data_IF_981021792730
#
_entry.id   IF_981021792730
#
_cell.length_a   1.000
_cell.length_b   1.000
_cell.length_c   1.000
_cell.angle_alpha   90.00
_cell.angle_beta   90.00
_cell.angle_gamma   90.00
#
_symmetry.space_group_name_H-M   'P 1'
#
loop_
_entity.id
_entity.type
_entity.pdbx_description
1 polymer ?
#
# COMPACT_ATOMS: atom_id res chain seq x y z
N UNK A 1 34.12 24.23 -19.29
CA UNK A 1 32.47 24.63 -18.90
C UNK A 1 31.96 23.44 -19.32
N UNK A 2 31.26 22.50 -20.81
CA UNK A 2 30.93 21.96 -21.22
C UNK A 2 31.15 20.13 -20.47
N UNK A 3 32.30 20.31 -20.09
CA UNK A 3 32.23 19.03 -19.25
C UNK A 3 31.38 19.05 -17.77
N UNK A 4 31.67 20.14 -16.68
CA UNK A 4 31.09 19.99 -15.73
C UNK A 4 29.91 20.37 -15.68
N UNK A 5 28.93 21.06 -16.82
CA UNK A 5 27.35 20.74 -17.13
C UNK A 5 26.91 19.47 -16.99
N UNK A 6 27.46 18.11 -17.73
CA UNK A 6 27.42 16.70 -17.75
C UNK A 6 27.52 16.27 -16.70
N UNK A 7 28.33 16.60 -15.37
CA UNK A 7 29.21 15.87 -14.25
C UNK A 7 27.47 16.41 -13.37
N UNK A 8 27.25 17.54 -13.66
CA UNK A 8 25.57 17.96 -12.74
C UNK A 8 24.78 17.37 -12.99
N UNK A 9 24.50 17.10 -14.27
CA UNK A 9 23.52 16.47 -14.99
C UNK A 9 23.39 14.84 -14.36
N UNK A 10 24.69 14.00 -14.17
CA UNK A 10 24.95 12.80 -13.58
C UNK A 10 24.91 12.76 -12.33
N UNK A 11 25.35 13.55 -11.21
CA UNK A 11 24.71 13.75 -9.91
C UNK A 11 23.09 14.01 -9.98
N UNK A 12 22.24 14.83 -10.80
CA UNK A 12 20.72 14.67 -10.19
C UNK A 12 20.01 13.70 -10.76
N UNK A 13 20.87 12.87 -11.82
CA UNK A 13 20.01 11.46 -12.04
C UNK A 13 20.40 10.33 -10.86
N UNK A 14 21.65 10.78 -10.37
CA UNK A 14 21.76 9.49 -8.93
C UNK A 14 21.30 9.83 -8.12
N UNK A 15 20.25 11.02 -7.37
CA UNK A 15 19.31 11.65 -7.07
C UNK A 15 18.27 10.66 -6.94
N UNK A 16 17.28 10.88 -7.80
CA UNK A 16 16.64 10.31 -8.39
C UNK A 16 15.95 8.91 -8.36
N UNK A 17 17.50 8.20 -8.44
CA UNK A 17 17.10 6.55 -7.83
C UNK A 17 16.90 6.41 -5.94
N UNK A 18 17.70 7.23 -5.78
CA UNK A 18 17.36 6.61 -4.34
C UNK A 18 16.13 7.49 -3.36
N UNK A 19 15.36 8.37 -4.11
CA UNK A 19 14.24 8.60 -3.92
C UNK A 19 12.85 7.70 -3.62
N UNK A 20 12.90 6.52 -4.21
CA UNK A 20 11.96 5.78 -4.28
C UNK A 20 12.14 5.05 -3.35
N UNK A 21 11.95 4.91 -1.61
CA UNK A 21 11.85 4.58 -0.98
C UNK A 21 10.38 4.26 -0.62
N UNK A 22 10.20 2.98 -0.96
CA UNK A 22 9.06 2.37 -0.73
C UNK A 22 9.71 1.97 0.50
N UNK A 23 8.14 2.71 1.77
CA UNK A 23 8.35 2.25 2.67
C UNK A 23 8.59 0.72 3.01
N UNK A 24 9.23 -0.04 3.49
CA UNK A 24 9.09 -1.53 3.80
C UNK A 24 9.43 -1.71 5.02
N UNK A 25 8.64 -3.21 5.49
CA UNK A 25 8.80 -3.08 7.36
C UNK A 25 10.37 -2.83 7.39
N UNK A 26 10.89 -3.73 6.87
CA UNK A 26 12.39 -3.91 7.37
C UNK A 26 13.10 -2.68 7.40
N UNK A 27 12.78 -1.73 6.50
CA UNK A 27 13.31 -0.18 7.13
C UNK A 27 12.38 0.67 8.14
N UNK A 28 11.90 0.10 8.71
CA UNK A 28 11.26 0.48 10.05
C UNK A 28 12.33 0.50 11.67
N UNK A 29 11.99 1.67 11.77
CA UNK A 29 12.93 1.45 13.45
C UNK A 29 12.13 0.45 13.78
N UNK A 30 12.95 -0.67 14.83
CA UNK A 30 12.40 -1.43 15.59
C UNK A 30 11.72 -1.24 16.60
N UNK A 31 11.76 -0.17 17.25
CA UNK A 31 10.98 1.04 18.20
C UNK A 31 9.63 0.72 17.86
N UNK A 32 9.48 1.20 16.63
CA UNK A 32 8.10 1.46 15.94
C UNK A 32 7.35 0.10 15.79
N UNK A 33 8.31 -1.00 15.25
CA UNK A 33 8.10 -2.13 15.38
C UNK A 33 7.39 -2.85 16.43
N UNK A 34 8.10 -2.78 17.50
CA UNK A 34 7.47 -3.79 18.74
C UNK A 34 6.53 -2.71 18.77
N UNK A 35 6.04 -2.00 18.97
CA UNK A 35 4.64 -0.88 19.85
C UNK A 35 3.25 -1.07 18.82
N UNK A 36 3.66 -1.53 17.20
CA UNK A 36 2.21 -1.43 16.08
C UNK A 36 2.13 -3.46 16.23
N UNK A 37 0.50 -3.22 16.47
CA UNK A 37 -0.13 -4.12 16.19
C UNK A 37 -0.44 -4.92 14.96
N UNK A 38 -0.11 -3.78 13.92
CA UNK A 38 -0.29 -4.16 12.51
C UNK A 38 0.57 -2.82 11.96
N UNK A 39 0.47 -2.72 10.58
CA UNK A 39 1.19 -1.80 9.65
C UNK A 39 0.10 -1.55 8.62
N UNK A 40 0.29 -1.20 7.75
CA UNK A 40 -1.13 -0.61 6.80
C UNK A 40 0.08 -0.67 5.46
N UNK A 41 0.12 -1.60 4.78
CA UNK A 41 1.28 -0.99 3.65
C UNK A 41 0.46 -0.62 2.14
N UNK A 42 -0.51 -0.70 2.15
CA UNK A 42 -0.82 -0.30 1.06
C UNK A 42 -2.61 0.28 1.85
N UNK A 43 -3.24 1.40 1.38
CA UNK A 43 -4.31 1.90 1.32
C UNK A 43 -4.56 2.68 0.14
N UNK A 44 -5.05 1.77 -1.35
CA UNK A 44 -5.56 2.66 -2.20
C UNK A 44 -6.65 2.45 -2.49
N UNK A 45 -7.44 3.73 -2.53
CA UNK A 45 -8.89 4.15 -3.14
C UNK A 45 -8.93 4.86 -4.71
N UNK A 46 -9.75 3.98 -5.30
CA UNK A 46 -10.43 4.99 -6.73
C UNK A 46 -11.55 5.22 -6.73
N UNK A 47 -12.08 6.14 -6.86
CA UNK A 47 -13.91 5.96 -7.13
C UNK A 47 -14.07 7.26 -8.47
N UNK A 48 -14.69 6.28 -9.47
CA UNK A 48 -14.97 6.66 -10.89
C UNK A 48 -16.50 6.80 -11.05
N UNK A 49 -16.98 8.04 -11.28
CA UNK A 49 -17.92 8.75 -11.62
C UNK A 49 -17.98 7.89 -13.13
N UNK A 50 -18.96 7.20 -13.32
CA UNK A 50 -19.33 6.77 -14.73
C UNK A 50 -20.20 7.39 -15.62
N UNK A 51 -21.93 7.67 -14.70
CA UNK A 51 -22.95 8.01 -14.91
C UNK A 51 -23.90 8.68 -13.92
N UNK A 52 -24.94 9.64 -13.63
CA UNK A 52 -25.87 9.84 -12.89
C UNK A 52 -25.83 8.91 -11.72
N UNK A 53 -26.04 9.30 -10.64
CA UNK A 53 -26.46 7.74 -9.42
C UNK A 53 -25.34 6.60 -9.53
N UNK A 54 -24.43 6.33 -10.76
CA UNK A 54 -23.55 5.44 -10.92
C UNK A 54 -22.03 5.72 -10.57
N UNK A 55 -21.52 5.39 -9.37
CA UNK A 55 -19.82 5.19 -9.72
C UNK A 55 -19.27 3.78 -9.52
N UNK A 56 -18.08 3.98 -9.70
CA UNK A 56 -17.21 2.40 -9.18
C UNK A 56 -16.09 2.95 -8.21
N UNK A 57 -16.31 1.92 -7.08
CA UNK A 57 -14.72 2.24 -6.01
C UNK A 57 -13.92 1.20 -6.50
N UNK A 58 -12.52 1.41 -6.53
CA UNK A 58 -11.85 0.19 -6.45
C UNK A 58 -10.71 0.53 -5.03
N UNK A 59 -10.65 -0.52 -4.72
CA UNK A 59 -9.72 -0.67 -3.62
C UNK A 59 -8.50 -1.36 -3.65
N UNK A 60 -7.63 -1.48 -2.86
CA UNK A 60 -6.55 -2.14 -2.88
C UNK A 60 -6.22 -2.02 -1.50
N UNK A 61 -5.64 -2.72 -0.85
CA UNK A 61 -5.91 -2.50 0.58
C UNK A 61 -4.67 -4.22 0.71
N UNK A 62 -3.27 -3.52 1.78
CA UNK A 62 -2.47 -4.60 2.14
C UNK A 62 -2.05 -4.31 3.57
N UNK A 63 -2.36 -5.35 4.38
CA UNK A 63 -1.92 -5.25 5.76
C UNK A 63 -0.98 -5.98 6.35
N UNK A 64 0.38 -5.87 6.83
CA UNK A 64 0.74 -6.53 8.09
C UNK A 64 0.12 -6.63 9.27
N UNK A 65 0.43 -7.73 9.63
CA UNK A 65 -0.12 -8.28 10.89
C UNK A 65 0.98 -8.34 11.32
N UNK A 66 1.25 -7.54 12.65
CA UNK A 66 2.45 -7.82 13.53
C UNK A 66 2.52 -8.50 15.31
N UNK A 67 1.23 -8.29 15.47
CA UNK A 67 0.49 -8.99 16.82
C UNK A 67 -1.03 -9.38 16.49
N UNK A 68 -1.22 -10.45 17.54
CA UNK A 68 -2.30 -11.13 17.55
C UNK A 68 -3.72 -9.90 17.84
N UNK A 69 -3.08 -9.11 18.36
CA UNK A 69 -4.57 -7.80 18.49
C UNK A 69 -5.15 -7.35 17.28
N UNK A 70 -3.95 -7.74 16.16
CA UNK A 70 -4.52 -7.47 14.55
C UNK A 70 -5.78 -8.60 14.02
N UNK A 71 -6.26 -9.29 14.80
CA UNK A 71 -6.89 -10.22 14.01
C UNK A 71 -7.98 -9.45 13.55
N UNK A 72 -8.39 -8.42 13.63
CA UNK A 72 -9.48 -7.67 12.63
C UNK A 72 -9.55 -7.38 11.67
N UNK A 73 -7.92 -7.19 11.22
CA UNK A 73 -7.82 -7.70 9.86
C UNK A 73 -7.38 -9.23 9.11
N UNK A 74 -7.69 -10.29 9.47
CA UNK A 74 -8.29 -11.06 8.95
C UNK A 74 -9.35 -11.42 8.55
N UNK A 75 -10.66 -10.49 8.33
CA UNK A 75 -11.97 -10.21 8.10
C UNK A 75 -11.96 -9.12 7.25
N UNK A 76 -12.49 -9.29 5.90
CA UNK A 76 -13.32 -7.88 5.51
C UNK A 76 -14.63 -7.89 5.63
N UNK A 77 -15.86 -6.86 5.95
CA UNK A 77 -17.18 -7.01 6.05
C UNK A 77 -17.60 -5.81 5.08
N UNK A 78 -18.27 -6.34 4.40
CA UNK A 78 -18.89 -5.28 3.66
C UNK A 78 -20.03 -5.01 3.94
N UNK A 79 -20.70 -3.70 4.34
CA UNK A 79 -21.96 -3.81 4.54
C UNK A 79 -22.83 -3.77 3.64
N UNK A 80 -24.18 -4.40 3.71
CA UNK A 80 -25.06 -4.63 2.74
C UNK A 80 -25.51 -3.40 2.30
N UNK A 81 -25.89 -3.04 1.14
CA UNK A 81 -26.67 -1.44 0.48
C UNK A 81 -27.52 -2.38 -0.49
N UNK A 82 -28.48 -1.79 -0.66
CA UNK A 82 -29.53 -1.69 -1.80
C UNK A 82 -28.76 -1.27 -3.11
N UNK A 83 -27.97 -0.30 -2.94
CA UNK A 83 -27.83 0.43 -4.23
C UNK A 83 -26.32 -0.01 -4.67
N UNK A 84 -25.25 -0.68 -3.85
CA UNK A 84 -24.27 -1.31 -3.61
C UNK A 84 -24.37 -2.51 -4.27
N UNK A 85 -23.04 -3.17 -5.52
CA UNK A 85 -23.16 -4.25 -6.18
C UNK A 85 -21.42 -4.70 -6.31
N UNK A 86 -21.07 -5.43 -5.07
CA UNK A 86 -19.67 -6.25 -5.16
C UNK A 86 -19.70 -6.83 -6.75
N UNK A 87 -18.51 -5.93 -7.46
CA UNK A 87 -18.10 -6.70 -8.47
C UNK A 87 -17.29 -7.78 -8.73
N UNK A 88 -16.60 -7.42 -7.83
CA UNK A 88 -15.56 -8.38 -7.55
C UNK A 88 -14.64 -8.33 -5.96
N UNK A 89 -13.79 -9.72 -5.70
CA UNK A 89 -13.14 -9.56 -4.44
C UNK A 89 -12.09 -10.76 -4.57
N UNK A 90 -10.47 -10.09 -4.39
CA UNK A 90 -9.42 -11.06 -4.32
C UNK A 90 -8.98 -10.68 -2.90
N UNK A 91 -8.17 -11.97 -2.48
CA UNK A 91 -7.15 -11.50 -1.62
C UNK A 91 -6.42 -12.51 -1.40
N UNK A 92 -4.95 -12.36 -1.32
CA UNK A 92 -4.26 -13.46 -0.34
C UNK A 92 -3.83 -12.87 0.71
N UNK A 93 -3.30 -14.48 1.85
CA UNK A 93 -2.74 -14.12 3.04
C UNK A 93 -1.59 -15.02 2.84
N UNK A 94 -0.12 -14.15 3.41
CA UNK A 94 0.88 -14.63 3.34
C UNK A 94 1.28 -14.76 4.57
N UNK A 95 2.61 -15.49 4.31
CA UNK A 95 3.45 -15.98 5.99
C UNK A 95 4.40 -14.97 6.05
N UNK A 96 5.35 -14.74 7.03
CA UNK A 96 6.44 -13.88 6.93
C UNK A 96 7.60 -14.55 6.07
N UNK A 97 7.52 -15.65 5.77
CA UNK A 97 8.73 -15.65 4.61
C UNK A 97 8.02 -15.50 3.04
N UNK A 98 6.55 -14.94 3.41
CA UNK A 98 6.26 -14.65 1.43
C UNK A 98 5.49 -15.87 0.89
N UNK A 99 5.13 -17.06 1.77
CA UNK A 99 4.56 -17.89 1.13
C UNK A 99 3.05 -17.88 1.51
N UNK A 100 2.01 -18.48 0.57
CA UNK A 100 0.67 -18.32 0.79
C UNK A 100 0.62 -19.23 1.67
#
# INVERSE_FOLDING_TARGET
MRKQFILLIYTIFLVIFTANAQYNYYSLPDSMKKDADYIIWEDYREFKVIDEGKAVEHVKFAVLITDQYARRYERKSIGYNKNLKLSGYSGTIYNASGNR
#
